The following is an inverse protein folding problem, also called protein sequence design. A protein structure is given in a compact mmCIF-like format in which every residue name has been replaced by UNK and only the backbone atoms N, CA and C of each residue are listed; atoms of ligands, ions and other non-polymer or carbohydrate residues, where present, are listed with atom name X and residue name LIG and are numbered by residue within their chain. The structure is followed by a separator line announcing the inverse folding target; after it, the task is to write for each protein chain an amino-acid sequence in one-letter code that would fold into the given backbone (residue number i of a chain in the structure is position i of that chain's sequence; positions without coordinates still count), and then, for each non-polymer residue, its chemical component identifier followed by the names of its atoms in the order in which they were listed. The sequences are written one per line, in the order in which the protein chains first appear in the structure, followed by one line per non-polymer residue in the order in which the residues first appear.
data_IF_122040001783
#
_entry.id   IF_122040001783
#
_cell.length_a   1.000
_cell.length_b   1.000
_cell.length_c   1.000
_cell.angle_alpha   90.00
_cell.angle_beta   90.00
_cell.angle_gamma   90.00
#
_symmetry.space_group_name_H-M   'P 1'
#
loop_
_entity.id
_entity.type
_entity.pdbx_description
1 polymer ?
#
# COMPACT_ATOMS: atom_id res chain seq x y z
N UNK A 1 -53.23 16.64 59.20
CA UNK A 1 -52.88 16.33 58.26
C UNK A 1 -51.22 16.46 57.79
N UNK A 2 -50.47 15.77 57.42
CA UNK A 2 -49.56 15.75 56.83
C UNK A 2 -49.66 14.21 55.96
N UNK A 3 -49.90 14.06 55.24
CA UNK A 3 -49.48 12.71 54.28
C UNK A 3 -48.45 12.94 53.59
N UNK A 4 -47.50 12.21 53.72
CA UNK A 4 -45.96 12.30 53.80
C UNK A 4 -45.84 10.94 52.21
N UNK A 5 -46.17 11.53 50.90
CA UNK A 5 -46.17 10.58 49.67
C UNK A 5 -44.66 10.02 49.92
N UNK A 6 -44.67 8.74 49.71
CA UNK A 6 -43.11 8.24 49.32
C UNK A 6 -43.18 8.02 48.14
N UNK A 7 -42.63 8.48 46.81
CA UNK A 7 -42.30 8.13 45.73
C UNK A 7 -41.22 6.80 45.65
N UNK A 8 -41.96 6.09 45.34
CA UNK A 8 -40.93 4.21 44.68
C UNK A 8 -40.53 4.72 43.92
N UNK A 9 -38.92 5.25 43.67
CA UNK A 9 -38.00 5.04 42.49
C UNK A 9 -38.24 3.66 42.02
N UNK A 10 -39.20 3.33 41.28
CA UNK A 10 -38.93 1.82 40.13
C UNK A 10 -37.76 1.77 39.55
N UNK A 11 -36.74 1.49 39.92
CA UNK A 11 -35.40 1.02 39.08
C UNK A 11 -35.77 -0.25 37.96
N UNK A 12 -36.10 1.10 36.38
CA UNK A 12 -36.09 0.02 35.27
C UNK A 12 -35.13 -0.39 35.08
N UNK A 13 -34.55 -2.18 35.86
CA UNK A 13 -33.74 -3.19 35.47
C UNK A 13 -33.47 -3.17 33.84
N UNK A 14 -32.93 -2.11 33.16
CA UNK A 14 -32.65 -2.44 31.91
C UNK A 14 -32.26 -3.98 31.63
N UNK A 15 -33.00 -5.28 31.51
CA UNK A 15 -32.39 -6.30 30.54
C UNK A 15 -31.08 -6.19 30.12
N UNK A 16 -29.99 -6.23 30.32
CA UNK A 16 -28.58 -6.31 29.41
C UNK A 16 -29.21 -7.09 28.54
N UNK A 17 -29.42 -6.39 27.54
CA UNK A 17 -29.42 -7.32 26.39
C UNK A 17 -28.29 -8.26 25.78
N UNK A 18 -27.98 -9.77 26.46
CA UNK A 18 -27.43 -10.58 26.85
C UNK A 18 -27.46 -11.12 25.18
N UNK A 19 -26.15 -10.63 24.65
CA UNK A 19 -25.59 -10.89 22.97
C UNK A 19 -24.59 -12.49 23.35
N UNK A 20 -25.15 -13.11 22.20
CA UNK A 20 -23.71 -14.54 22.18
C UNK A 20 -22.65 -14.27 22.24
N UNK A 21 -22.12 -14.69 22.97
CA UNK A 21 -20.39 -15.30 22.68
C UNK A 21 -19.81 -15.51 21.85
N UNK A 22 -18.53 -15.28 21.46
CA UNK A 22 -17.75 -15.32 20.47
C UNK A 22 -17.82 -17.12 19.85
N UNK A 23 -18.19 -17.83 18.21
CA UNK A 23 -18.51 -19.15 18.09
C UNK A 23 -19.35 -19.34 18.93
N UNK A 24 -20.28 -18.61 19.49
CA UNK A 24 -22.02 -19.86 20.05
C UNK A 24 -23.01 -19.56 19.42
N UNK A 25 -23.67 -20.13 19.58
CA UNK A 25 -24.93 -20.05 19.02
C UNK A 25 -25.81 -18.74 19.44
N UNK A 26 -26.59 -17.68 17.76
CA UNK A 26 -27.00 -17.05 18.26
C UNK A 26 -28.42 -16.47 17.86
N UNK A 27 -28.86 -17.28 16.91
CA UNK A 27 -30.20 -17.85 16.11
C UNK A 27 -30.50 -19.07 15.70
N UNK A 28 -31.24 -19.29 15.55
CA UNK A 28 -32.26 -20.47 15.24
C UNK A 28 -33.48 -20.75 15.99
N UNK A 29 -34.25 -22.12 15.17
CA UNK A 29 -35.22 -22.30 15.30
C UNK A 29 -35.87 -22.66 17.01
N UNK A 30 -36.67 -21.59 17.75
CA UNK A 30 -37.27 -21.77 18.75
C UNK A 30 -35.94 -20.78 20.14
N UNK A 31 -35.35 -20.12 19.14
CA UNK A 31 -34.35 -19.40 19.87
C UNK A 31 -34.65 -18.93 21.24
N UNK A 32 -34.43 -18.62 22.56
CA UNK A 32 -34.96 -18.63 23.40
C UNK A 32 -34.67 -17.21 24.22
N UNK A 33 -34.00 -16.35 23.50
CA UNK A 33 -33.53 -14.93 23.57
C UNK A 33 -34.20 -14.18 22.38
N UNK A 34 -35.26 -13.17 22.79
CA UNK A 34 -36.04 -12.51 21.17
C UNK A 34 -34.02 -11.91 20.59
N UNK A 35 -33.33 -11.83 21.20
CA UNK A 35 -31.74 -10.42 20.93
C UNK A 35 -31.11 -11.94 19.44
N UNK A 36 -31.00 -11.08 18.53
CA UNK A 36 -30.06 -12.01 17.48
C UNK A 36 -28.88 -10.99 17.46
N UNK A 37 -27.78 -11.06 18.66
CA UNK A 37 -26.71 -10.24 18.61
C UNK A 37 -25.92 -10.97 18.88
N UNK A 38 -24.45 -10.41 18.78
CA UNK A 38 -23.03 -10.71 19.25
C UNK A 38 -22.55 -9.96 20.19
N UNK A 39 -21.70 -10.48 21.32
CA UNK A 39 -20.75 -9.70 22.04
C UNK A 39 -20.39 -8.58 21.94
N UNK A 40 -19.28 -8.99 21.07
CA UNK A 40 -18.19 -8.99 19.89
C UNK A 40 -18.99 -7.65 18.82
N UNK A 41 -18.58 -7.08 18.49
CA UNK A 41 -18.73 -5.68 16.93
C UNK A 41 -17.96 -6.43 16.47
N UNK A 42 -17.10 -7.30 16.33
CA UNK A 42 -16.05 -8.17 15.06
C UNK A 42 -16.69 -9.19 14.83
N UNK A 43 -17.60 -9.81 15.39
CA UNK A 43 -18.53 -10.78 15.17
C UNK A 43 -20.09 -10.33 14.65
N UNK A 44 -20.21 -11.35 13.68
CA UNK A 44 -21.84 -11.13 13.36
C UNK A 44 -22.37 -12.38 13.30
N UNK A 45 -23.75 -12.64 13.09
CA UNK A 45 -24.48 -13.75 13.42
C UNK A 45 -25.06 -14.68 12.25
N UNK A 46 -23.86 -15.54 11.45
CA UNK A 46 -23.82 -16.42 10.71
C UNK A 46 -25.12 -17.64 10.41
N UNK A 47 -25.85 -17.87 9.45
CA UNK A 47 -26.85 -18.32 9.67
C UNK A 47 -25.89 -19.67 9.02
N UNK A 48 -26.37 -21.29 9.56
CA UNK A 48 -25.73 -22.75 9.32
C UNK A 48 -26.78 -23.00 8.86
N UNK A 49 -27.98 -23.34 9.79
CA UNK A 49 -28.81 -24.24 9.11
C UNK A 49 -30.31 -23.37 9.70
N UNK A 50 -31.35 -24.04 9.58
CA UNK A 50 -32.71 -23.55 10.30
C UNK A 50 -32.79 -23.62 11.74
N UNK A 51 -31.52 -24.60 12.65
CA UNK A 51 -31.69 -24.64 13.89
C UNK A 51 -30.56 -24.18 14.30
N UNK A 52 -29.51 -23.54 13.57
CA UNK A 52 -28.33 -23.34 14.12
C UNK A 52 -27.60 -21.65 13.38
N UNK A 53 -27.86 -20.42 14.09
CA UNK A 53 -26.73 -19.43 13.68
C UNK A 53 -25.64 -19.28 14.82
N UNK A 54 -24.28 -18.99 14.14
CA UNK A 54 -23.47 -19.04 14.68
C UNK A 54 -22.75 -17.52 14.67
N UNK A 55 -21.94 -16.96 15.84
CA UNK A 55 -21.36 -16.19 16.15
C UNK A 55 -19.97 -16.10 15.65
N UNK A 56 -19.66 -15.73 14.50
CA UNK A 56 -18.69 -15.74 13.75
C UNK A 56 -17.52 -14.46 13.41
N UNK A 57 -16.33 -14.15 13.15
CA UNK A 57 -16.17 -12.96 12.75
C UNK A 57 -16.85 -12.69 11.40
N UNK A 58 -16.48 -11.37 11.69
CA UNK A 58 -17.03 -10.60 9.98
C UNK A 58 -15.90 -10.83 9.03
N UNK A 59 -16.34 -11.17 8.20
CA UNK A 59 -15.20 -11.23 6.92
C UNK A 59 -14.37 -9.69 7.14
N UNK A 60 -13.39 -9.97 7.35
CA UNK A 60 -12.52 -8.44 7.52
C UNK A 60 -12.41 -8.49 6.07
N UNK A 61 -12.01 -7.08 5.26
CA UNK A 61 -11.65 -7.18 3.95
C UNK A 61 -10.54 -7.53 4.03
N UNK A 62 -9.42 -8.63 4.89
CA UNK A 62 -8.55 -9.16 5.19
C UNK A 62 -9.00 -10.49 4.55
N UNK A 63 -10.04 -11.35 5.20
CA UNK A 63 -10.20 -12.15 5.21
C UNK A 63 -10.39 -12.87 3.37
N UNK A 64 -11.26 -12.04 2.75
CA UNK A 64 -12.00 -12.22 0.77
C UNK A 64 -10.12 -12.19 0.46
N UNK A 65 -8.95 -11.70 1.29
CA UNK A 65 -7.29 -12.12 0.32
C UNK A 65 -6.76 -13.06 0.66
N UNK A 66 -7.76 -14.17 1.64
CA UNK A 66 -7.02 -15.59 2.63
C UNK A 66 -7.52 -16.84 1.50
N UNK A 67 -7.99 -16.71 0.22
CA UNK A 67 -8.17 -17.67 -0.76
C UNK A 67 -7.49 -17.46 -1.84
N UNK A 68 -6.91 -16.43 -2.10
CA UNK A 68 -5.34 -16.27 -3.37
C UNK A 68 -4.33 -15.98 -2.11
N UNK A 69 -3.79 -17.10 -1.73
CA UNK A 69 -1.97 -16.46 -1.25
C UNK A 69 -1.26 -15.71 -2.77
N UNK A 70 -1.27 -14.65 -2.94
CA UNK A 70 -0.58 -13.94 -3.77
C UNK A 70 0.23 -13.40 -2.99
N UNK A 71 1.57 -14.27 -3.36
CA UNK A 71 3.01 -13.76 -2.40
C UNK A 71 3.64 -12.97 -3.07
N UNK A 72 4.26 -12.08 -2.15
CA UNK A 72 5.15 -10.58 -2.72
C UNK A 72 6.29 -11.10 -3.47
N UNK A 73 6.41 -11.12 -4.94
CA UNK A 73 7.80 -10.77 -5.35
C UNK A 73 8.56 -9.53 -5.08
N UNK A 74 9.77 -10.38 -4.52
CA UNK A 74 10.96 -8.93 -3.89
C UNK A 74 10.90 -8.07 -5.14
N UNK A 75 11.22 -6.84 -4.60
CA UNK A 75 11.54 -6.11 -5.45
C UNK A 75 13.39 -6.43 -6.33
N UNK A 76 13.62 -5.84 -7.26
CA UNK A 76 14.39 -6.54 -8.02
C UNK A 76 14.70 -7.86 -8.67
N UNK A 77 13.66 -8.90 -8.05
CA UNK A 77 13.68 -10.45 -8.48
C UNK A 77 12.47 -10.37 -9.58
N UNK A 78 13.09 -11.48 -10.38
CA UNK A 78 12.45 -11.47 -11.60
C UNK A 78 10.44 -12.36 -11.33
N UNK A 79 9.87 -11.34 -11.95
CA UNK A 79 8.65 -11.53 -12.48
C UNK A 79 7.89 -12.35 -13.38
N UNK A 80 8.18 -12.70 -14.49
CA UNK A 80 7.89 -12.55 -16.13
C UNK A 80 8.87 -13.20 -16.73
N UNK A 81 8.34 -13.99 -18.00
CA UNK A 81 9.27 -14.36 -18.93
C UNK A 81 8.84 -15.44 -19.07
N UNK A 82 9.08 -15.59 -20.47
CA UNK A 82 8.85 -17.27 -21.10
C UNK A 82 9.66 -18.34 -20.55
N UNK A 83 8.42 -19.45 -19.85
CA UNK A 83 9.10 -20.53 -19.30
C UNK A 83 8.96 -19.92 -17.70
N UNK A 84 8.92 -18.98 -17.08
CA UNK A 84 9.12 -18.39 -16.20
C UNK A 84 7.48 -18.73 -15.58
N UNK A 85 8.07 -20.17 -14.42
CA UNK A 85 6.71 -20.18 -13.55
C UNK A 85 6.35 -19.36 -11.86
N UNK A 86 5.25 -18.37 -12.30
CA UNK A 86 4.84 -17.91 -10.62
C UNK A 86 3.68 -18.54 -10.35
N UNK A 87 4.40 -19.43 -8.91
CA UNK A 87 3.09 -19.26 -7.87
C UNK A 87 1.81 -18.24 -7.52
N UNK A 88 1.49 -17.52 -8.35
CA UNK A 88 0.55 -16.55 -8.05
C UNK A 88 1.07 -15.51 -7.46
N UNK A 89 2.99 -15.47 -7.75
CA UNK A 89 3.59 -14.40 -7.15
C UNK A 89 3.01 -12.59 -7.70
N UNK A 90 2.98 -11.88 -7.57
CA UNK A 90 3.24 -10.35 -7.92
C UNK A 90 4.19 -9.48 -7.52
N UNK A 91 4.36 -8.31 -7.92
CA UNK A 91 5.44 -7.43 -7.33
C UNK A 91 4.64 -6.42 -6.51
N UNK A 92 5.80 -5.97 -5.42
CA UNK A 92 4.72 -5.49 -4.73
C UNK A 92 3.76 -4.05 -4.84
N UNK A 93 3.12 -3.85 -4.14
CA UNK A 93 2.66 -2.67 -4.65
C UNK A 93 2.87 -1.67 -4.71
N UNK A 94 4.13 -0.95 -4.79
CA UNK A 94 5.05 -0.14 -4.97
C UNK A 94 5.93 -0.50 -6.11
N UNK A 95 5.81 -2.15 -6.39
CA UNK A 95 6.70 -2.10 -7.44
C UNK A 95 5.83 -2.49 -9.23
N UNK A 96 6.32 -2.31 -10.22
CA UNK A 96 5.92 -3.03 -11.40
C UNK A 96 6.91 -4.12 -12.20
N UNK A 97 5.95 -4.73 -12.70
CA UNK A 97 6.56 -5.98 -13.43
C UNK A 97 7.35 -5.19 -15.10
N UNK A 98 8.33 -4.94 -15.04
CA UNK A 98 9.12 -4.72 -16.44
C UNK A 98 9.22 -5.78 -17.23
N UNK A 99 9.21 -5.79 -18.35
CA UNK A 99 9.77 -6.74 -19.11
C UNK A 99 11.40 -6.06 -20.23
N UNK A 100 12.28 -6.84 -19.92
CA UNK A 100 13.61 -6.78 -20.79
C UNK A 100 13.91 -7.17 -22.07
N UNK A 101 13.53 -8.65 -21.87
CA UNK A 101 13.37 -9.31 -23.45
C UNK A 101 11.87 -10.15 -22.73
N UNK A 102 12.36 -11.44 -23.85
CA UNK A 102 11.34 -12.46 -23.66
C UNK A 102 11.12 -13.43 -22.86
N UNK A 103 12.41 -13.56 -22.45
CA UNK A 103 12.42 -14.44 -21.66
C UNK A 103 12.46 -13.73 -19.79
N UNK A 104 12.93 -12.52 -19.94
CA UNK A 104 13.06 -11.90 -18.06
C UNK A 104 12.72 -10.59 -18.19
N UNK A 105 11.45 -10.80 -17.13
CA UNK A 105 10.85 -9.87 -16.97
C UNK A 105 11.31 -9.14 -15.55
N UNK A 106 11.48 -8.55 -14.78
CA UNK A 106 11.80 -8.04 -13.34
C UNK A 106 10.79 -6.94 -12.55
N UNK A 107 10.84 -6.82 -10.95
CA UNK A 107 10.16 -6.18 -10.37
C UNK A 107 10.71 -4.96 -10.21
N UNK A 108 10.19 -3.71 -10.52
CA UNK A 108 10.99 -2.64 -10.50
C UNK A 108 10.08 -1.72 -9.60
N UNK A 109 10.54 -0.86 -9.11
CA UNK A 109 9.58 0.21 -8.17
C UNK A 109 8.71 1.21 -9.16
N UNK A 110 7.36 1.03 -8.88
CA UNK A 110 6.50 2.33 -9.74
C UNK A 110 6.79 3.33 -8.58
N UNK A 111 7.01 4.40 -10.10
CA UNK A 111 7.24 6.13 -9.63
C UNK A 111 8.63 5.98 -8.99
N UNK A 112 10.07 5.09 -9.47
CA UNK A 112 11.01 6.06 -9.67
C UNK A 112 10.43 7.37 -10.90
N UNK A 113 10.23 7.97 -10.49
CA UNK A 113 10.48 9.41 -10.00
C UNK A 113 12.11 8.79 -9.71
N UNK A 114 12.73 8.83 -11.06
CA UNK A 114 13.53 8.84 -10.94
C UNK A 114 13.55 10.61 -10.92
N UNK A 115 14.19 10.96 -10.03
CA UNK A 115 14.48 12.86 -10.58
C UNK A 115 15.26 12.64 -12.04
N UNK A 116 15.07 11.77 -13.12
CA UNK A 116 15.93 11.74 -14.75
C UNK A 116 14.54 11.01 -15.22
N UNK A 117 13.91 11.46 -15.80
CA UNK A 117 13.07 11.10 -17.24
C UNK A 117 12.03 10.48 -16.75
N UNK A 118 11.35 12.17 -17.15
CA UNK A 118 10.00 11.70 -18.13
C UNK A 118 9.76 13.25 -17.91
N UNK A 119 9.50 14.48 -18.47
CA UNK A 119 9.66 14.65 -19.80
C UNK A 119 10.10 15.14 -21.01
N UNK A 120 10.61 15.39 -22.08
CA UNK A 120 10.80 16.58 -23.08
C UNK A 120 12.68 16.51 -23.27
N UNK A 121 12.70 16.79 -25.06
CA UNK A 121 12.86 17.18 -25.76
C UNK A 121 14.10 18.75 -25.09
N UNK A 122 15.58 18.62 -25.01
CA UNK A 122 16.26 19.66 -24.19
C UNK A 122 16.64 19.28 -22.96
N UNK A 123 16.94 18.18 -22.27
CA UNK A 123 17.78 18.07 -21.53
C UNK A 123 19.22 18.00 -21.63
N UNK A 124 19.26 19.29 -21.54
CA UNK A 124 21.05 20.27 -21.36
C UNK A 124 21.35 19.70 -19.58
N UNK A 125 22.27 18.61 -19.92
CA UNK A 125 23.23 17.78 -18.52
C UNK A 125 24.19 19.40 -18.15
N UNK A 126 23.56 19.66 -16.62
CA UNK A 126 24.32 20.30 -15.84
C UNK A 126 25.80 20.09 -15.39
N UNK A 127 26.68 20.36 -15.47
CA UNK A 127 28.27 20.61 -14.91
C UNK A 127 28.30 21.06 -13.92
N UNK A 128 29.12 20.07 -12.58
CA UNK A 128 28.61 20.39 -11.38
C UNK A 128 30.04 21.92 -10.99
N UNK A 129 30.08 22.71 -10.31
CA UNK A 129 31.28 23.53 -9.91
C UNK A 129 32.66 23.25 -9.99
N UNK A 130 33.01 23.59 -10.42
CA UNK A 130 34.64 23.01 -10.58
C UNK A 130 34.61 21.90 -11.66
N UNK A 131 33.69 21.11 -12.24
CA UNK A 131 33.71 20.21 -13.67
C UNK A 131 34.00 20.61 -14.73
N UNK A 132 34.79 19.79 -15.30
CA UNK A 132 35.39 20.10 -16.96
C UNK A 132 33.98 20.68 -17.90
N UNK A 133 33.84 21.66 -18.50
CA UNK A 133 33.11 21.97 -19.52
C UNK A 133 33.71 21.91 -20.64
N UNK A 134 34.64 21.72 -21.34
CA UNK A 134 35.27 21.73 -22.66
C UNK A 134 37.05 21.68 -22.57
N UNK A 135 37.44 21.23 -23.79
CA UNK A 135 38.85 21.18 -24.16
C UNK A 135 38.58 20.27 -25.22
N UNK A 136 39.76 20.09 -26.28
CA UNK A 136 39.76 19.70 -27.51
C UNK A 136 39.67 18.23 -27.07
N UNK A 137 38.87 17.24 -27.50
CA UNK A 137 38.47 15.87 -27.43
C UNK A 137 37.82 15.96 -26.29
N UNK A 138 37.12 16.92 -25.58
CA UNK A 138 35.94 17.00 -24.33
C UNK A 138 34.80 16.37 -25.22
N UNK A 139 34.14 15.38 -25.07
CA UNK A 139 32.70 14.89 -25.61
C UNK A 139 32.03 15.03 -24.16
N UNK A 140 31.03 15.84 -24.43
CA UNK A 140 29.38 15.74 -23.55
C UNK A 140 28.65 16.05 -23.94
N UNK A 141 27.59 15.32 -23.36
CA UNK A 141 25.99 15.13 -23.89
C UNK A 141 25.26 16.66 -23.67
N UNK A 142 25.39 17.52 -24.37
CA UNK A 142 24.91 18.95 -24.27
C UNK A 142 25.01 19.07 -22.97
N UNK A 143 26.24 19.30 -22.21
CA UNK A 143 26.63 19.46 -20.84
C UNK A 143 26.90 21.77 -20.52
N UNK A 144 26.05 22.14 -20.08
CA UNK A 144 26.14 23.67 -19.89
C UNK A 144 26.89 24.10 -18.11
N UNK A 145 27.66 24.36 -17.62
CA UNK A 145 27.80 25.07 -16.61
C UNK A 145 26.12 25.38 -15.84
N UNK A 146 25.99 25.11 -14.78
CA UNK A 146 25.28 25.54 -13.90
C UNK A 146 24.98 26.92 -13.76
N UNK A 147 23.78 27.76 -13.66
CA UNK A 147 23.08 29.16 -13.86
C UNK A 147 24.15 30.09 -13.36
N UNK A 148 24.85 30.13 -12.03
CA UNK A 148 25.70 30.90 -11.42
C UNK A 148 27.34 30.59 -11.96
N UNK A 149 27.49 29.76 -13.17
CA UNK A 149 29.12 29.68 -12.85
C UNK A 149 29.33 30.00 -14.79
N UNK A 150 30.29 30.21 -15.03
CA UNK A 150 30.66 30.17 -16.38
C UNK A 150 32.20 28.84 -16.71
N UNK A 151 32.14 29.29 -17.88
CA UNK A 151 32.68 28.03 -18.78
C UNK A 151 34.07 28.74 -18.86
N UNK A 152 35.29 28.73 -17.81
CA UNK A 152 36.78 29.37 -18.17
C UNK A 152 37.24 28.77 -18.94
N UNK A 153 38.21 28.96 -19.86
CA UNK A 153 39.32 27.75 -20.71
C UNK A 153 40.35 28.79 -19.95
N UNK A 154 41.30 27.08 -19.21
CA UNK A 154 42.61 27.16 -19.07
C UNK A 154 43.64 26.84 -20.24
N UNK A 155 43.39 25.98 -21.05
CA UNK A 155 43.88 25.94 -21.96
C UNK A 155 43.56 24.94 -23.11
N UNK A 156 43.96 24.70 -24.20
CA UNK A 156 43.21 23.91 -25.51
C UNK A 156 42.51 22.44 -24.86
N UNK A 157 42.71 22.14 -23.86
CA UNK A 157 42.66 20.62 -23.88
C UNK A 157 41.46 21.11 -22.91
N UNK A 158 41.32 21.78 -21.97
CA UNK A 158 40.80 22.04 -20.27
C UNK A 158 39.86 23.12 -19.91
N UNK A 159 38.76 23.29 -20.07
CA UNK A 159 37.96 24.05 -19.75
C UNK A 159 37.04 23.65 -18.64
N UNK A 160 36.96 24.74 -17.53
CA UNK A 160 36.00 24.39 -16.11
C UNK A 160 35.21 25.54 -16.02
N UNK A 161 33.90 24.80 -15.21
CA UNK A 161 32.58 25.92 -14.63
C UNK A 161 33.45 26.23 -13.42
N UNK A 162 33.54 28.00 -13.60
CA UNK A 162 33.98 28.53 -12.09
C UNK A 162 32.69 29.56 -12.04
N UNK A 163 32.63 29.97 -10.60
CA UNK A 163 31.60 30.79 -10.27
C UNK A 163 31.98 32.03 -11.33
N UNK A 164 30.80 32.77 -12.03
CA UNK A 164 30.56 34.13 -12.80
C UNK A 164 31.79 35.18 -11.90
#
# INVERSE_FOLDING_TARGET
MKTSTVLALAAATASAQQCSTNWSQCNGQNWPTSSVCCQDRGFQCNFKNQYLSLCEPKPTKAAEDSESHVWTIARWAQCGGKGFVTNNGVCSSDDKCQPWNEWYFQCIPKGQKTKDVEEAESHVWTIPRFGQCGGKGFVTNNGVCSSDDKCQPWNEWYHQCVPK
#
